data_IF_800108068953
#
_entry.id   IF_800108068953
#
_cell.length_a   1.000
_cell.length_b   1.000
_cell.length_c   1.000
_cell.angle_alpha   90.00
_cell.angle_beta   90.00
_cell.angle_gamma   90.00
#
_symmetry.space_group_name_H-M   'P 1'
#
loop_
_entity.id
_entity.type
_entity.pdbx_description
1 polymer ?
#
# COMPACT_ATOMS: atom_id res chain seq x y z
N UNK A 1 -8.46 -5.14 -21.09
CA UNK A 1 -9.16 -6.13 -21.96
C UNK A 1 -9.46 -5.25 -23.33
N UNK A 2 -9.09 -5.73 -24.59
CA UNK A 2 -9.25 -5.24 -25.81
C UNK A 2 -10.96 -4.22 -25.93
N UNK A 3 -10.68 -3.36 -25.88
CA UNK A 3 -11.83 -2.29 -26.41
C UNK A 3 -12.27 -1.83 -24.92
N UNK A 4 -11.58 -1.89 -23.99
CA UNK A 4 -11.82 -1.27 -22.66
C UNK A 4 -11.35 -0.38 -22.66
N UNK A 5 -11.80 1.07 -22.29
CA UNK A 5 -11.49 2.63 -22.28
C UNK A 5 -11.58 3.04 -20.74
N UNK A 6 -10.56 3.76 -20.01
CA UNK A 6 -10.48 4.17 -18.78
C UNK A 6 -11.87 5.24 -18.22
N UNK A 7 -12.43 4.78 -17.49
CA UNK A 7 -13.77 5.71 -16.92
C UNK A 7 -15.08 5.43 -17.64
N UNK A 8 -15.10 4.58 -18.63
CA UNK A 8 -15.74 4.38 -19.30
C UNK A 8 -16.93 3.09 -19.28
N UNK A 9 -18.22 2.83 -19.49
CA UNK A 9 -18.42 1.64 -19.82
C UNK A 9 -19.09 1.36 -21.27
N UNK A 10 -18.77 0.62 -21.91
CA UNK A 10 -19.17 0.23 -23.23
C UNK A 10 -19.64 -1.08 -23.58
N UNK A 11 -20.81 -0.41 -24.48
CA UNK A 11 -21.45 -1.95 -24.74
C UNK A 11 -21.30 -2.34 -26.39
N UNK A 12 -20.92 -3.29 -26.40
CA UNK A 12 -20.52 -3.99 -27.76
C UNK A 12 -21.98 -4.22 -28.38
N UNK A 13 -21.96 -4.58 -30.11
CA UNK A 13 -22.52 -4.37 -30.82
C UNK A 13 -23.66 -5.56 -30.38
N UNK A 14 -22.79 -6.87 -29.78
CA UNK A 14 -23.67 -8.22 -29.23
C UNK A 14 -23.83 -8.09 -27.81
N UNK A 15 -24.17 -7.07 -27.20
CA UNK A 15 -24.63 -6.89 -26.46
C UNK A 15 -23.69 -6.81 -24.89
N UNK A 16 -22.46 -7.43 -24.83
CA UNK A 16 -21.44 -7.04 -23.80
C UNK A 16 -21.39 -5.72 -22.94
N UNK A 17 -21.12 -5.40 -22.02
CA UNK A 17 -20.80 -4.49 -21.26
C UNK A 17 -19.39 -4.74 -20.47
N UNK A 18 -18.72 -3.46 -21.40
CA UNK A 18 -17.27 -3.76 -20.82
C UNK A 18 -17.57 -1.98 -19.90
N UNK A 19 -16.41 -2.82 -18.56
CA UNK A 19 -16.93 -1.40 -17.34
C UNK A 19 -15.64 -1.26 -17.20
N UNK A 20 -14.81 0.31 -17.62
CA UNK A 20 -13.59 0.17 -17.46
C UNK A 20 -13.43 1.14 -16.28
N UNK A 21 -14.27 1.12 -15.18
CA UNK A 21 -14.16 2.23 -13.96
C UNK A 21 -12.86 1.91 -13.29
N UNK A 22 -11.88 2.94 -13.56
CA UNK A 22 -10.26 2.89 -13.22
C UNK A 22 -10.07 3.17 -11.28
N UNK A 23 -10.89 3.66 -10.75
CA UNK A 23 -10.90 3.40 -9.58
C UNK A 23 -12.20 3.14 -8.21
N UNK A 24 -12.26 1.34 -8.98
CA UNK A 24 -13.37 1.28 -8.10
C UNK A 24 -13.33 1.48 -6.40
N UNK A 25 -12.52 1.19 -5.99
CA UNK A 25 -12.08 1.78 -4.44
C UNK A 25 -12.73 2.87 -3.83
N UNK A 26 -12.56 4.38 -4.80
CA UNK A 26 -13.25 5.44 -4.75
C UNK A 26 -14.88 5.31 -4.75
N UNK A 27 -15.42 4.21 -5.57
CA UNK A 27 -17.16 4.27 -5.01
C UNK A 27 -17.85 3.49 -3.92
N UNK A 28 -16.35 2.87 -3.27
CA UNK A 28 -16.98 2.26 -1.86
C UNK A 28 -15.80 3.40 -1.10
N UNK A 29 -15.80 4.77 -0.90
CA UNK A 29 -14.66 4.97 -0.79
C UNK A 29 -14.12 5.15 1.08
N UNK A 30 -15.67 5.25 2.06
CA UNK A 30 -15.59 4.82 3.09
C UNK A 30 -14.76 3.58 3.46
N UNK A 31 -15.66 2.63 3.41
CA UNK A 31 -15.00 1.19 3.63
C UNK A 31 -13.31 1.09 3.21
N UNK A 32 -13.48 1.46 1.82
CA UNK A 32 -11.95 1.45 1.48
C UNK A 32 -10.53 2.42 1.82
N UNK A 33 -11.08 3.59 2.82
CA UNK A 33 -10.21 4.22 3.81
C UNK A 33 -10.03 3.48 5.01
N UNK A 34 -10.99 2.69 5.31
CA UNK A 34 -11.11 2.16 6.85
C UNK A 34 -10.21 0.87 6.64
N UNK A 35 -10.01 0.17 5.62
CA UNK A 35 -9.23 -0.86 5.13
C UNK A 35 -7.83 -0.36 5.00
N UNK A 36 -7.94 0.91 4.50
CA UNK A 36 -6.33 1.21 3.99
C UNK A 36 -6.04 1.66 5.20
N UNK A 37 -6.58 2.37 6.22
CA UNK A 37 -6.08 2.67 6.82
C UNK A 37 -5.55 1.91 8.71
N UNK A 38 -6.18 1.03 8.45
CA UNK A 38 -6.18 -0.28 9.37
C UNK A 38 -4.48 -0.49 8.35
N UNK A 39 -4.55 -0.98 7.19
CA UNK A 39 -3.16 -1.61 6.76
C UNK A 39 -2.03 -0.55 7.17
N UNK A 40 -2.09 1.06 7.23
CA UNK A 40 -1.20 1.55 7.39
C UNK A 40 -0.83 1.35 9.19
N UNK A 41 -1.94 1.26 10.52
CA UNK A 41 -1.46 1.04 11.41
C UNK A 41 -0.65 -0.01 11.80
N UNK A 42 -1.29 -1.31 10.66
CA UNK A 42 -0.58 -2.73 11.00
C UNK A 42 0.90 -2.25 10.37
N UNK A 43 1.00 -1.17 9.34
CA UNK A 43 2.79 -1.39 9.30
C UNK A 43 3.42 -0.54 9.89
N UNK A 44 2.77 0.73 10.24
CA UNK A 44 3.44 1.28 11.11
C UNK A 44 4.17 0.76 12.76
N UNK A 45 2.93 -0.40 13.48
CA UNK A 45 2.97 -0.69 14.44
C UNK A 45 4.63 -1.49 14.08
N UNK A 46 4.73 -2.22 12.87
CA UNK A 46 5.64 -2.99 12.88
C UNK A 46 7.47 -2.24 13.18
N UNK A 47 7.25 -0.84 12.32
CA UNK A 47 8.12 0.50 12.49
C UNK A 47 8.55 0.48 13.87
N UNK A 48 7.41 0.84 14.40
CA UNK A 48 7.81 0.98 16.19
C UNK A 48 7.85 -0.01 16.88
N UNK A 49 7.95 -1.25 16.40
CA UNK A 49 7.89 -2.04 17.50
C UNK A 49 10.26 -2.29 18.29
N UNK A 50 10.42 -2.29 19.11
CA UNK A 50 11.80 -2.68 19.40
C UNK A 50 12.32 -3.18 18.64
N UNK A 51 13.57 -3.22 18.42
CA UNK A 51 14.31 -3.96 17.86
C UNK A 51 14.92 -5.15 18.29
N UNK A 52 14.99 -5.06 19.69
CA UNK A 52 14.98 -6.65 20.92
C UNK A 52 13.39 -6.93 21.58
N UNK A 53 13.02 -8.16 20.89
CA UNK A 53 11.99 -8.55 22.01
C UNK A 53 11.82 -8.35 23.26
N UNK A 54 13.36 -7.85 23.79
CA UNK A 54 13.54 -8.68 25.40
C UNK A 54 13.88 -7.38 26.19
N UNK A 55 13.47 -6.03 25.45
CA UNK A 55 13.29 -4.76 26.55
C UNK A 55 11.97 -4.38 26.44
N UNK A 56 11.50 -4.75 26.67
CA UNK A 56 10.14 -4.34 27.46
C UNK A 56 9.74 -2.91 28.09
N UNK A 57 10.92 -2.32 28.76
CA UNK A 57 11.16 -1.39 29.05
C UNK A 57 11.66 0.16 28.49
N UNK A 58 11.63 -0.35 27.10
CA UNK A 58 12.08 0.77 26.09
C UNK A 58 10.48 1.71 26.07
N UNK A 59 9.96 2.39 27.11
CA UNK A 59 9.17 3.44 27.31
C UNK A 59 8.97 4.07 25.83
N UNK A 60 10.11 4.22 24.97
CA UNK A 60 10.28 5.86 24.45
C UNK A 60 9.45 4.71 22.96
N UNK A 61 8.75 5.37 22.17
CA UNK A 61 8.12 5.18 20.85
C UNK A 61 9.12 5.99 19.81
N UNK A 62 10.22 5.13 19.34
CA UNK A 62 11.12 5.44 18.62
C UNK A 62 11.00 4.47 16.72
N UNK A 63 11.22 5.05 16.19
CA UNK A 63 10.88 4.66 14.73
C UNK A 63 12.26 3.62 14.46
N UNK A 64 11.70 2.85 14.21
CA UNK A 64 12.66 1.49 14.40
C UNK A 64 12.63 1.08 12.44
N UNK A 65 13.56 1.70 11.96
CA UNK A 65 13.74 1.17 10.46
C UNK A 65 14.58 0.41 10.04
N UNK A 66 14.67 -1.02 10.55
CA UNK A 66 15.33 -2.29 9.70
C UNK A 66 15.07 -2.59 7.71
N UNK A 67 16.43 -1.69 7.75
CA UNK A 67 16.61 -1.50 6.04
C UNK A 67 16.73 -2.47 5.65
N UNK A 68 17.01 -3.75 6.50
CA UNK A 68 17.77 -5.37 6.20
C UNK A 68 16.07 -6.26 6.54
N UNK A 69 15.44 -5.61 7.41
CA UNK A 69 14.04 -6.41 7.05
C UNK A 69 13.62 -6.48 5.39
N UNK A 70 13.18 -7.94 5.20
CA UNK A 70 12.69 -8.01 4.08
C UNK A 70 11.36 -7.10 3.49
N UNK A 71 10.57 -7.01 4.83
CA UNK A 71 9.48 -6.52 4.65
C UNK A 71 9.44 -4.68 4.67
N UNK A 72 10.12 -3.76 5.30
CA UNK A 72 10.78 -2.68 5.70
C UNK A 72 10.89 -2.17 4.29
N UNK A 73 12.30 -3.04 3.61
CA UNK A 73 13.55 -2.46 3.28
C UNK A 73 12.77 -2.42 1.97
N UNK A 74 12.09 -3.55 1.59
CA UNK A 74 11.25 -3.78 0.11
C UNK A 74 10.33 -2.35 0.18
N UNK A 75 9.15 -1.67 1.26
CA UNK A 75 9.16 -0.54 1.07
C UNK A 75 9.61 0.87 0.76
N UNK A 76 10.65 0.70 1.44
CA UNK A 76 11.28 1.52 1.20
C UNK A 76 12.16 1.91 -0.13
N UNK A 77 10.76 2.85 -0.86
CA UNK A 77 11.82 3.01 -2.56
C UNK A 77 12.79 4.40 -2.33
N UNK A 78 12.68 5.22 -1.15
CA UNK A 78 14.18 6.17 -0.82
C UNK A 78 14.20 5.99 0.16
N UNK A 79 15.57 6.36 0.92
CA UNK A 79 16.14 6.76 2.02
C UNK A 79 17.66 7.37 1.85
N UNK A 80 17.61 8.26 2.74
CA UNK A 80 19.20 8.80 2.82
C UNK A 80 19.56 9.53 1.56
N UNK A 81 18.50 10.07 1.20
CA UNK A 81 18.48 10.91 -0.36
C UNK A 81 19.21 9.91 -1.74
N UNK A 82 18.92 8.79 -1.45
CA UNK A 82 19.40 7.86 -2.18
C UNK A 82 17.67 6.75 -3.17
N UNK A 83 17.39 6.80 -4.37
CA UNK A 83 16.31 5.96 -4.82
C UNK A 83 17.09 4.28 -4.59
N UNK A 84 16.40 3.61 -3.77
CA UNK A 84 16.37 2.43 -3.46
C UNK A 84 15.82 1.41 -4.59
N UNK A 85 14.64 1.67 -4.86
CA UNK A 85 13.82 1.28 -5.82
C UNK A 85 14.72 0.75 -6.84
N UNK A 86 15.25 -0.83 -7.20
CA UNK A 86 15.49 -1.14 -8.29
C UNK A 86 14.66 -1.30 -9.57
N UNK A 87 15.26 -0.89 -10.80
CA UNK A 87 14.70 -0.94 -12.14
C UNK A 87 14.70 -2.14 -12.01
N UNK A 88 13.29 -3.20 -12.34
CA UNK A 88 13.00 -3.74 -13.16
C UNK A 88 13.42 -4.23 -14.70
#
# INVERSE_FOLDING_TARGET
VEGSVPDETITTANGVRIVGAANIPSQLAAQSSDLYANNLVNFITTLMAPAAKDDASAKTLALNLDMNDEIQGALAVTHDNQVRLAKR
#
